data_IF_272929153761
#
_entry.id   IF_272929153761
#
_cell.length_a   1.000
_cell.length_b   1.000
_cell.length_c   1.000
_cell.angle_alpha   90.00
_cell.angle_beta   90.00
_cell.angle_gamma   90.00
#
_symmetry.space_group_name_H-M   'P 1'
#
loop_
_entity.id
_entity.type
_entity.pdbx_description
1 polymer ?
#
# COMPACT_ATOMS: atom_id res chain seq x y z
N UNK A 1 21.73 6.35 3.93
CA UNK A 1 21.47 5.43 2.78
C UNK A 1 20.00 5.85 1.86
N UNK A 2 20.61 6.39 0.84
CA UNK A 2 19.61 6.65 -0.32
C UNK A 2 18.34 5.42 -0.92
N UNK A 3 17.09 6.27 -0.34
CA UNK A 3 16.32 5.04 -0.62
C UNK A 3 16.14 5.00 -2.21
N UNK A 4 16.24 4.01 -2.35
CA UNK A 4 15.92 3.66 -4.16
C UNK A 4 14.75 3.40 -3.93
N UNK A 5 14.06 4.14 -3.76
CA UNK A 5 12.42 4.48 -3.92
C UNK A 5 11.69 4.44 -5.36
N UNK A 6 11.23 3.42 -6.19
CA UNK A 6 10.79 3.49 -7.16
C UNK A 6 9.02 4.07 -7.57
N UNK A 7 9.34 5.01 -8.71
CA UNK A 7 8.70 5.47 -9.01
C UNK A 7 7.51 4.87 -10.14
N UNK A 8 6.27 5.26 -9.85
CA UNK A 8 4.66 4.12 -10.42
C UNK A 8 4.04 5.22 -10.95
N UNK A 9 3.40 5.36 -12.32
CA UNK A 9 2.44 6.20 -12.36
C UNK A 9 0.96 4.97 -12.37
N UNK A 10 0.17 5.57 -11.30
CA UNK A 10 -1.06 4.83 -11.67
C UNK A 10 -2.48 5.13 -12.21
N UNK A 11 -3.28 4.74 -13.02
CA UNK A 11 -4.18 5.17 -12.99
C UNK A 11 -5.62 5.19 -12.57
N UNK A 12 -5.96 6.22 -11.90
CA UNK A 12 -7.14 6.00 -11.09
C UNK A 12 -8.53 7.08 -11.55
N UNK A 13 -9.92 6.80 -11.16
CA UNK A 13 -11.13 8.37 -11.28
C UNK A 13 -10.70 9.05 -10.47
N UNK A 14 -11.44 10.46 -10.73
CA UNK A 14 -11.72 11.46 -10.24
C UNK A 14 -11.66 11.10 -8.87
N UNK A 15 -12.57 10.31 -8.48
CA UNK A 15 -13.43 9.68 -6.68
C UNK A 15 -12.15 9.05 -6.46
N UNK A 16 -11.56 7.97 -6.35
CA UNK A 16 -10.62 7.69 -5.79
C UNK A 16 -9.40 7.95 -5.65
N UNK A 17 -8.84 9.24 -6.67
CA UNK A 17 -7.56 10.27 -6.51
C UNK A 17 -8.03 11.19 -5.42
N UNK A 18 -9.34 11.40 -4.99
CA UNK A 18 -9.51 12.53 -4.56
C UNK A 18 -9.76 11.97 -2.83
N UNK A 19 -10.28 10.88 -2.51
CA UNK A 19 -9.89 9.93 -1.40
C UNK A 19 -8.91 9.75 -0.96
N UNK A 20 -7.68 9.14 -1.76
CA UNK A 20 -6.63 9.20 -1.47
C UNK A 20 -5.98 10.63 -1.15
N UNK A 21 -6.04 11.60 -1.58
CA UNK A 21 -5.93 13.06 -0.94
C UNK A 21 -6.74 13.51 0.32
N UNK A 22 -7.26 12.87 0.54
CA UNK A 22 -8.11 13.14 2.11
C UNK A 22 -7.41 12.07 2.94
N UNK A 23 -7.52 11.09 2.59
CA UNK A 23 -6.48 10.14 3.48
C UNK A 23 -5.24 10.67 4.02
N UNK A 24 -4.41 11.33 3.00
CA UNK A 24 -3.02 11.39 2.98
C UNK A 24 -3.18 12.62 4.09
N UNK A 25 -4.37 14.09 4.00
CA UNK A 25 -4.28 14.85 4.73
C UNK A 25 -4.55 14.63 5.81
N UNK A 26 -5.51 13.40 6.15
CA UNK A 26 -6.00 13.00 7.18
C UNK A 26 -5.02 12.09 8.15
N UNK A 27 -4.50 11.77 7.66
CA UNK A 27 -3.45 10.87 8.51
C UNK A 27 -1.50 12.01 8.15
N UNK A 28 -1.95 13.11 8.08
CA UNK A 28 -0.87 13.93 7.51
C UNK A 28 0.66 13.35 7.14
N UNK A 29 0.27 12.75 6.36
CA UNK A 29 1.39 11.59 5.28
C UNK A 29 1.24 12.67 3.76
N UNK A 30 1.62 11.94 2.99
CA UNK A 30 1.82 11.86 1.53
C UNK A 30 0.70 10.81 0.98
N UNK A 31 0.52 11.32 -0.36
CA UNK A 31 -0.35 10.20 -1.48
C UNK A 31 0.76 8.88 -1.26
N UNK A 32 2.27 8.50 -1.47
CA UNK A 32 2.94 7.43 -1.53
C UNK A 32 2.87 7.01 -0.31
N UNK A 33 2.96 7.45 0.99
CA UNK A 33 2.53 6.85 2.37
C UNK A 33 2.02 6.01 2.75
N UNK A 34 0.37 6.49 2.55
CA UNK A 34 -1.18 6.49 2.58
C UNK A 34 -1.25 4.91 1.13
N UNK A 35 -0.09 5.05 -0.13
CA UNK A 35 -0.46 3.76 -1.23
C UNK A 35 0.80 2.81 -0.46
N UNK A 36 2.09 2.92 0.30
CA UNK A 36 2.45 1.96 0.51
C UNK A 36 2.06 0.75 1.45
N UNK A 37 0.93 1.69 2.60
CA UNK A 37 0.30 1.46 3.76
C UNK A 37 -0.63 0.64 3.14
N UNK A 38 -1.94 0.89 2.24
CA UNK A 38 -2.66 0.06 1.19
C UNK A 38 -2.28 -1.10 0.98
N UNK A 39 -0.87 -1.28 0.16
CA UNK A 39 -0.21 -2.10 -0.49
C UNK A 39 -0.43 -3.02 1.01
N UNK A 40 0.13 -2.31 2.06
CA UNK A 40 0.74 -4.02 3.06
C UNK A 40 -0.60 -4.14 3.56
N UNK A 41 -1.88 -3.30 3.96
CA UNK A 41 -3.06 -3.97 4.48
C UNK A 41 -3.97 -4.90 3.29
N UNK A 42 -3.64 -4.97 2.29
CA UNK A 42 -4.38 -5.33 1.11
C UNK A 42 -3.37 -6.89 0.44
N UNK A 43 -2.02 -6.30 0.65
CA UNK A 43 -1.43 -7.92 -0.40
C UNK A 43 -1.17 -8.78 0.55
N UNK A 44 -1.49 -9.49 2.28
CA UNK A 44 -1.59 -10.48 2.68
C UNK A 44 -2.85 -10.74 2.22
N UNK A 45 -4.33 -10.24 1.98
CA UNK A 45 -5.51 -11.13 1.52
C UNK A 45 -5.32 -11.49 0.07
N UNK A 46 -4.81 -10.86 -0.41
CA UNK A 46 -4.18 -10.87 -2.07
C UNK A 46 -3.14 -12.21 -2.74
N UNK A 47 -2.29 -12.39 -2.07
CA UNK A 47 -1.24 -13.04 -2.11
C UNK A 47 -1.76 -14.57 -1.18
N UNK A 48 -2.84 -14.42 0.01
CA UNK A 48 -3.32 -15.87 0.62
C UNK A 48 -3.46 -16.52 -0.75
N UNK A 49 -3.73 -17.74 -0.44
CA UNK A 49 -3.52 -19.11 -1.64
C UNK A 49 -4.77 -19.07 -2.32
N UNK A 50 -6.12 -18.61 -1.32
CA UNK A 50 -7.49 -19.02 -1.85
C UNK A 50 -8.35 -17.75 -2.08
N UNK A 51 -7.44 -16.38 -2.14
CA UNK A 51 -8.15 -15.12 -2.73
C UNK A 51 -9.03 -16.07 -3.87
N UNK A 52 -10.00 -15.58 -4.00
CA UNK A 52 -11.42 -15.47 -5.33
C UNK A 52 -10.41 -14.61 -6.52
N UNK A 53 -10.09 -14.76 -7.33
CA UNK A 53 -9.59 -14.40 -8.64
C UNK A 53 -10.59 -12.99 -8.77
N UNK A 54 -10.07 -12.06 -8.49
CA UNK A 54 -10.47 -10.31 -8.09
C UNK A 54 -11.33 -10.37 -9.74
N UNK A 55 -12.15 -10.23 -9.70
CA UNK A 55 -13.29 -10.17 -10.95
C UNK A 55 -13.57 -8.46 -11.18
N UNK A 56 -12.18 -7.50 -10.60
CA UNK A 56 -12.12 -6.29 -10.87
C UNK A 56 -12.06 -6.09 -12.54
N UNK A 57 -12.74 -6.27 -13.09
CA UNK A 57 -12.82 -5.82 -14.81
C UNK A 57 -12.11 -4.61 -14.87
N UNK A 58 -10.70 -4.64 -15.31
CA UNK A 58 -10.26 -3.66 -16.03
C UNK A 58 -10.39 -2.99 -17.12
N UNK A 59 -11.67 -2.14 -16.64
CA UNK A 59 -12.83 -1.58 -17.86
C UNK A 59 -13.47 -0.21 -17.40
N UNK A 60 -13.02 0.71 -16.32
CA UNK A 60 -13.71 1.78 -16.51
C UNK A 60 -12.69 2.79 -16.46
N UNK A 61 -12.75 3.41 -17.68
CA UNK A 61 -11.54 4.38 -17.72
C UNK A 61 -11.11 5.07 -16.82
N UNK A 62 -10.09 5.41 -16.35
CA UNK A 62 -9.34 6.40 -14.99
C UNK A 62 -8.53 7.32 -15.43
N UNK A 63 -9.69 8.37 -15.59
CA UNK A 63 -8.70 9.55 -16.67
C UNK A 63 -7.39 10.10 -15.80
N UNK A 64 -7.46 10.26 -14.23
CA UNK A 64 -6.11 10.25 -13.39
C UNK A 64 -4.79 9.64 -13.33
N UNK A 65 -3.37 10.65 -14.27
CA UNK A 65 -2.56 9.62 -13.32
C UNK A 65 -1.97 9.91 -12.30
N UNK A 66 -1.83 8.92 -11.38
CA UNK A 66 -1.13 9.55 -9.81
C UNK A 66 0.46 9.24 -9.80
N UNK A 67 1.55 9.76 -9.89
CA UNK A 67 2.70 9.22 -9.65
C UNK A 67 2.55 8.92 -7.98
N UNK A 68 3.64 7.74 -7.80
CA UNK A 68 3.67 7.62 -5.93
C UNK A 68 4.89 6.99 -6.29
N UNK A 69 5.56 7.16 -5.17
CA UNK A 69 6.78 6.35 -4.55
C UNK A 69 6.61 5.46 -3.61
N UNK A 70 7.33 4.14 -3.98
CA UNK A 70 6.96 3.09 -3.38
C UNK A 70 8.68 2.72 -2.84
N UNK A 71 8.84 2.14 -1.77
CA UNK A 71 9.71 1.65 -1.63
C UNK A 71 10.07 -0.19 -1.92
N UNK A 72 11.34 -0.22 -2.92
CA UNK A 72 12.02 -1.25 -3.63
C UNK A 72 11.47 -2.57 -2.78
N UNK A 73 11.10 -3.19 -1.79
CA UNK A 73 10.49 -4.23 -1.37
C UNK A 73 8.84 -4.22 -1.78
N UNK A 74 8.20 -2.91 -1.66
CA UNK A 74 6.95 -3.32 -1.73
C UNK A 74 6.34 -3.31 -3.59
N UNK A 75 8.23 -2.83 -4.23
CA UNK A 75 7.80 -2.60 -6.01
C UNK A 75 7.97 -4.08 -6.36
N UNK A 76 9.16 -5.00 -5.44
CA UNK A 76 9.59 -6.10 -5.96
C UNK A 76 8.14 -7.21 -5.59
N UNK A 77 7.45 -6.83 -4.68
CA UNK A 77 6.10 -7.70 -4.78
C UNK A 77 5.29 -7.69 -5.85
N UNK A 78 4.84 -6.37 -6.80
CA UNK A 78 4.05 -5.98 -7.61
C UNK A 78 3.93 -6.91 -8.71
N UNK A 79 4.89 -7.99 -9.52
CA UNK A 79 4.93 -9.22 -10.18
C UNK A 79 4.39 -9.95 -9.73
N UNK A 80 4.55 -10.26 -8.71
CA UNK A 80 3.74 -11.52 -7.95
C UNK A 80 2.34 -11.24 -7.66
N UNK A 81 1.97 -9.93 -7.25
CA UNK A 81 0.75 -9.61 -7.90
C UNK A 81 -0.02 -9.47 -8.57
N UNK A 82 0.54 -9.04 -9.25
CA UNK A 82 -0.20 -9.18 -11.40
C UNK A 82 -0.60 -10.56 -11.49
N UNK A 83 -0.10 -11.48 -11.37
CA UNK A 83 0.00 -12.81 -11.74
C UNK A 83 -1.19 -13.24 -10.99
N UNK A 84 -1.66 -12.64 -9.57
CA UNK A 84 -2.42 -13.10 -9.23
C UNK A 84 -4.04 -12.88 -9.17
N UNK A 85 -3.53 -10.99 -9.89
CA UNK A 85 -5.15 -10.19 -10.45
C UNK A 85 -5.20 -11.11 -11.89
N UNK A 86 -4.85 -11.63 -12.44
CA UNK A 86 -5.26 -12.03 -13.88
C UNK A 86 -5.01 -13.63 -13.60
N UNK A 87 -5.20 -14.45 -13.20
CA UNK A 87 -4.79 -15.79 -13.31
C UNK A 87 -5.53 -16.47 -14.89
N UNK A 88 -4.76 -16.93 -16.06
CA UNK A 88 -4.62 -17.72 -16.83
C UNK A 88 -5.33 -16.24 -17.80
N UNK A 89 -4.77 -15.30 -18.08
CA UNK A 89 -5.02 -13.97 -18.56
C UNK A 89 -3.17 -14.33 -19.40
N UNK A 90 -3.21 -13.90 -21.09
CA UNK A 90 -1.61 -14.61 -22.18
C UNK A 90 -0.78 -13.81 -21.68
N UNK A 91 -1.16 -12.83 -21.00
CA UNK A 91 -0.55 -11.70 -20.46
C UNK A 91 -0.81 -11.03 -19.02
N UNK A 92 0.12 -10.74 -18.31
CA UNK A 92 -0.15 -10.43 -16.88
C UNK A 92 0.31 -9.02 -16.99
N UNK A 93 -1.11 -8.10 -16.31
CA UNK A 93 -1.00 -6.96 -16.45
C UNK A 93 0.86 -6.26 -15.57
N UNK A 94 0.79 -5.21 -15.92
CA UNK A 94 1.91 -4.15 -16.15
C UNK A 94 1.63 -4.20 -14.71
N UNK A 95 2.75 -3.58 -13.61
CA UNK A 95 3.20 -3.21 -12.30
C UNK A 95 2.02 -2.38 -11.68
N UNK A 96 1.98 -1.24 -12.87
CA UNK A 96 1.38 0.11 -12.88
C UNK A 96 -0.31 -0.48 -12.58
N UNK A 97 -0.83 -1.18 -13.34
CA UNK A 97 -2.08 -2.08 -13.57
C UNK A 97 -2.46 -2.74 -12.00
N UNK A 98 -1.33 -3.60 -11.69
CA UNK A 98 -1.66 -4.12 -11.02
C UNK A 98 -1.86 -3.46 -9.33
N UNK A 99 -0.52 -2.61 -9.14
CA UNK A 99 -1.27 -1.55 -8.22
C UNK A 99 -2.50 -0.53 -8.37
N UNK A 100 -2.76 -0.13 -9.23
CA UNK A 100 -4.02 0.57 -9.98
C UNK A 100 -5.38 -0.30 -9.33
N UNK A 101 -5.51 -1.55 -9.43
CA UNK A 101 -6.42 -2.65 -8.81
C UNK A 101 -6.30 -2.81 -7.40
N UNK A 102 -5.02 -3.00 -7.26
CA UNK A 102 -5.26 -3.20 -5.60
C UNK A 102 -5.35 -2.08 -4.60
N UNK A 103 -5.06 -0.91 -5.41
CA UNK A 103 -5.71 0.07 -4.70
C UNK A 103 -7.22 0.50 -4.79
N UNK A 104 -7.92 0.08 -5.96
CA UNK A 104 -8.90 0.46 -6.57
C UNK A 104 -9.87 -0.84 -5.19
N UNK A 105 -9.53 -1.93 -4.83
CA UNK A 105 -10.05 -2.73 -4.02
C UNK A 105 -9.88 -2.53 -2.40
N UNK A 106 -8.64 -1.81 -2.22
CA UNK A 106 -8.78 -0.92 -1.29
C UNK A 106 -9.54 0.34 -0.91
N UNK A 107 -9.78 1.03 -1.63
CA UNK A 107 -10.29 2.07 -1.66
C UNK A 107 -11.56 2.00 -1.61
N UNK A 108 -12.35 0.80 -2.17
CA UNK A 108 -13.66 0.50 -2.30
C UNK A 108 -14.17 0.24 -1.09
N UNK A 109 -13.75 0.01 0.46
CA UNK A 109 -13.92 -0.06 1.72
C UNK A 109 -14.48 1.05 2.66
N UNK A 110 -14.69 1.16 3.50
CA UNK A 110 -15.98 2.40 3.90
C UNK A 110 -14.50 3.79 3.93
N UNK A 111 -14.31 4.56 3.84
CA UNK A 111 -13.60 5.88 4.17
C UNK A 111 -13.21 5.97 5.76
N UNK A 112 -13.98 5.66 6.64
CA UNK A 112 -13.82 5.90 7.82
C UNK A 112 -13.02 4.78 9.02
N UNK A 113 -13.57 3.42 8.20
CA UNK A 113 -12.46 2.07 8.16
C UNK A 113 -11.52 2.74 7.73
N UNK A 114 -10.97 2.77 6.37
CA UNK A 114 -9.66 3.20 5.77
C UNK A 114 -8.80 4.51 6.52
N UNK A 115 -9.67 4.96 7.27
CA UNK A 115 -8.85 6.20 8.01
C UNK A 115 -8.35 5.56 9.62
N UNK A 116 -9.60 4.61 9.45
CA UNK A 116 -9.01 4.18 11.41
C UNK A 116 -7.78 3.33 11.23
N UNK A 117 -7.65 2.41 10.22
CA UNK A 117 -6.33 1.31 9.75
C UNK A 117 -5.58 1.91 9.80
N UNK A 118 -5.30 3.36 8.81
CA UNK A 118 -3.66 4.34 8.62
C UNK A 118 -3.76 4.64 9.93
N UNK A 119 -4.53 4.91 11.04
CA UNK A 119 -4.34 5.17 12.16
C UNK A 119 -3.72 4.24 12.72
N UNK A 120 -4.39 3.08 13.26
CA UNK A 120 -4.16 1.79 13.93
C UNK A 120 -2.52 1.73 13.28
N UNK A 121 -2.58 1.19 11.91
CA UNK A 121 -1.01 1.19 11.88
C UNK A 121 0.37 1.57 12.43
N UNK A 122 -0.08 3.09 12.67
CA UNK A 122 0.89 4.30 12.77
C UNK A 122 0.65 4.95 14.27
N UNK A 123 -0.28 3.93 15.06
CA UNK A 123 -0.12 4.12 16.53
C UNK A 123 0.29 3.19 17.66
N UNK A 124 1.27 2.04 16.64
CA UNK A 124 1.76 1.53 17.47
C UNK A 124 3.28 2.02 16.84
N UNK A 125 3.96 2.90 17.88
CA UNK A 125 5.30 2.73 18.06
C UNK A 125 5.79 1.34 18.63
N UNK A 126 6.39 1.06 17.76
CA UNK A 126 7.24 -0.20 18.03
C UNK A 126 7.92 -0.30 19.19
N UNK A 127 8.02 -0.98 20.11
CA UNK A 127 8.37 -0.86 21.54
C UNK A 127 10.31 -1.18 21.37
N UNK A 128 10.87 -0.38 20.47
CA UNK A 128 12.52 0.41 20.83
C UNK A 128 12.53 0.73 22.12
N UNK A 129 12.27 0.01 22.83
CA UNK A 129 12.67 0.44 24.42
C UNK A 129 13.72 -0.85 24.60
N UNK A 130 15.06 -0.71 24.34
CA UNK A 130 15.23 -1.48 24.91
C UNK A 130 16.41 -0.59 25.88
N UNK A 131 15.81 -1.72 27.07
CA UNK A 131 16.03 -0.99 28.48
C UNK A 131 17.68 -1.01 28.27
N UNK A 132 18.20 -0.08 28.79
CA UNK A 132 19.72 0.22 28.80
C UNK A 132 20.31 -0.46 29.79
N UNK A 133 20.73 -1.47 30.27
CA UNK A 133 21.27 -1.44 31.52
C UNK A 133 22.34 -0.38 31.89
N UNK A 134 21.58 0.13 32.88
CA UNK A 134 22.55 1.11 33.99
C UNK A 134 23.71 0.14 35.08
N UNK A 135 25.12 0.38 34.30
CA UNK A 135 25.75 -0.06 35.29
C UNK A 135 26.12 0.67 36.43
N UNK A 136 25.88 0.16 37.49
CA UNK A 136 26.22 0.67 38.80
C UNK A 136 27.32 0.77 38.94
N UNK A 137 28.22 2.19 39.30
CA UNK A 137 29.49 2.04 39.71
C UNK A 137 29.82 1.09 41.25
N UNK A 138 30.35 0.20 41.28
CA UNK A 138 30.62 -0.34 42.48
C UNK A 138 31.67 0.12 43.33
N UNK A 139 31.60 1.03 44.23
CA UNK A 139 32.43 1.55 45.39
C UNK A 139 32.52 0.86 46.50
N UNK A 140 33.93 -0.18 46.36
CA UNK A 140 34.57 -0.44 47.59
C UNK A 140 36.23 -0.46 47.10
#
# INVERSE_FOLDING_TARGET
MESDEVMLAVRLTTAERTLLRWLARGHRGDVSEVVADALLDVLPALLARDAPPSAEQPGRAAPCAVTVWLPPELADLLPALAARLAPGLPAAPSPCAALGTALRLWLRQDPARLAAGLRAMHAHPHPSSHPHPQVRPLAA
#
